data_IF_209636502897
#
_entry.id   IF_209636502897
#
_cell.length_a   1.000
_cell.length_b   1.000
_cell.length_c   1.000
_cell.angle_alpha   90.00
_cell.angle_beta   90.00
_cell.angle_gamma   90.00
#
_symmetry.space_group_name_H-M   'P 1'
#
loop_
_entity.id
_entity.type
_entity.pdbx_description
1 polymer ?
#
# COMPACT_ATOMS: atom_id res chain seq x y z
N UNK A 1 -2.66 27.35 -23.57
CA UNK A 1 -3.01 25.96 -23.66
C UNK A 1 -3.54 25.13 -22.52
N UNK A 2 -4.57 24.37 -22.84
CA UNK A 2 -5.03 23.34 -21.62
C UNK A 2 -3.94 21.96 -21.70
N UNK A 3 -3.13 21.81 -20.92
CA UNK A 3 -2.71 20.33 -21.58
C UNK A 3 -3.83 19.35 -21.33
N UNK A 4 -3.37 18.07 -22.50
CA UNK A 4 -3.94 17.13 -22.67
C UNK A 4 -3.96 16.00 -21.46
N UNK A 5 -2.99 16.30 -20.99
CA UNK A 5 -2.98 15.40 -19.59
C UNK A 5 -2.12 15.99 -18.85
N UNK A 6 -2.63 16.18 -17.00
CA UNK A 6 -1.88 16.62 -16.22
C UNK A 6 -1.01 15.32 -15.42
N UNK A 7 0.23 15.61 -14.42
CA UNK A 7 0.80 14.54 -13.84
C UNK A 7 1.03 15.30 -12.66
N UNK A 8 0.40 14.88 -11.77
CA UNK A 8 0.11 15.33 -10.28
C UNK A 8 1.02 14.56 -8.97
N UNK A 9 2.13 15.17 -8.80
CA UNK A 9 3.16 14.22 -7.25
C UNK A 9 3.46 14.94 -6.34
N UNK A 10 2.03 14.13 -5.64
CA UNK A 10 2.07 14.91 -3.95
C UNK A 10 1.59 16.04 -4.03
N UNK A 11 0.30 16.62 -4.80
CA UNK A 11 0.32 17.83 -4.65
C UNK A 11 -0.46 18.18 -3.55
N UNK A 12 -1.01 17.67 -2.53
CA UNK A 12 -1.45 17.99 -1.44
C UNK A 12 -0.32 18.50 -0.93
N UNK A 13 1.15 18.51 -0.70
CA UNK A 13 1.83 18.53 0.07
C UNK A 13 2.21 20.04 0.39
N UNK A 14 2.22 20.48 1.37
CA UNK A 14 2.41 22.58 1.65
C UNK A 14 0.94 23.08 1.52
N UNK A 15 0.14 22.36 1.05
CA UNK A 15 -1.27 22.99 0.94
C UNK A 15 -2.07 22.83 2.24
N UNK A 16 -2.33 24.00 2.65
CA UNK A 16 -3.75 24.42 3.70
C UNK A 16 -4.82 23.34 3.14
N UNK A 17 -6.06 23.43 4.22
CA UNK A 17 -7.26 22.97 3.83
C UNK A 17 -8.05 23.99 3.39
N UNK A 18 -7.84 24.92 2.82
CA UNK A 18 -8.58 25.99 1.82
C UNK A 18 -8.14 25.47 0.12
N UNK A 19 -6.75 25.40 0.23
CA UNK A 19 -5.89 24.94 -1.15
C UNK A 19 -6.23 24.15 -1.20
N UNK A 20 -6.02 22.57 -0.53
CA UNK A 20 -6.67 21.51 -0.96
C UNK A 20 -7.83 21.42 -1.14
N UNK A 21 -9.21 22.29 -0.97
CA UNK A 21 -10.44 22.17 -1.19
C UNK A 21 -10.48 22.66 -2.75
N UNK A 22 -9.84 24.15 -3.28
CA UNK A 22 -9.77 24.04 -4.40
C UNK A 22 -8.99 23.24 -5.00
N UNK A 23 -7.99 22.82 -5.36
CA UNK A 23 -7.50 21.95 -5.98
C UNK A 23 -8.36 20.28 -6.57
N UNK A 24 -8.99 20.25 -5.28
CA UNK A 24 -10.42 19.23 -5.20
C UNK A 24 -11.14 19.60 -6.47
N UNK A 25 -11.71 20.43 -6.01
CA UNK A 25 -12.84 20.97 -6.98
C UNK A 25 -12.31 21.08 -8.91
N UNK A 26 -10.81 21.93 -8.74
CA UNK A 26 -10.11 21.81 -9.86
C UNK A 26 -10.22 20.43 -10.74
N UNK A 27 -9.84 19.31 -9.71
CA UNK A 27 -9.55 18.25 -10.54
C UNK A 27 -10.82 17.78 -11.11
N UNK A 28 -11.93 17.91 -10.20
CA UNK A 28 -13.29 16.95 -10.40
C UNK A 28 -13.79 18.00 -11.96
N UNK A 29 -13.45 19.35 -12.02
CA UNK A 29 -14.14 20.03 -13.20
C UNK A 29 -13.22 20.16 -14.45
N UNK A 30 -11.92 19.07 -14.12
CA UNK A 30 -10.55 19.06 -15.43
C UNK A 30 -11.64 18.12 -16.33
N UNK A 31 -11.53 18.94 -17.68
CA UNK A 31 -12.38 18.24 -18.57
C UNK A 31 -11.69 16.98 -19.41
N UNK A 32 -10.02 16.97 -19.19
CA UNK A 32 -9.13 15.91 -19.25
C UNK A 32 -8.62 15.32 -18.33
N UNK A 33 -7.28 14.04 -18.56
CA UNK A 33 -7.13 13.25 -17.98
C UNK A 33 -6.95 13.76 -17.13
N UNK A 34 -6.15 13.14 -16.10
CA UNK A 34 -4.83 13.51 -15.11
C UNK A 34 -4.50 12.28 -14.19
N UNK A 35 -3.58 12.03 -14.18
CA UNK A 35 -2.48 11.05 -13.14
C UNK A 35 -2.23 12.15 -12.10
N UNK A 36 -2.24 11.46 -10.57
CA UNK A 36 -2.23 11.79 -9.12
C UNK A 36 -1.53 10.57 -8.74
N UNK A 37 -0.74 11.00 -8.22
CA UNK A 37 0.51 10.38 -6.66
C UNK A 37 0.39 11.18 -5.28
N UNK A 38 -0.40 10.32 -5.25
CA UNK A 38 -0.95 10.95 -3.30
C UNK A 38 -1.16 9.44 -2.32
N UNK A 39 -0.48 10.46 -1.01
CA UNK A 39 -0.72 9.57 0.01
C UNK A 39 -1.97 9.91 0.71
N UNK A 40 -3.02 11.03 0.52
CA UNK A 40 -3.94 11.53 0.88
C UNK A 40 -5.08 10.38 0.45
N UNK A 41 -5.43 9.69 1.48
CA UNK A 41 -7.15 8.28 0.92
C UNK A 41 -8.01 9.61 0.44
N UNK A 42 -8.40 10.12 1.71
CA UNK A 42 -9.46 11.38 1.54
C UNK A 42 -9.88 11.63 0.32
N UNK A 43 -8.28 12.49 -0.25
CA UNK A 43 -8.53 13.35 -1.56
C UNK A 43 -8.46 12.52 -2.70
N UNK A 44 -7.63 11.43 -2.58
CA UNK A 44 -8.20 10.26 -3.71
C UNK A 44 -9.14 9.87 -4.15
N UNK A 45 -10.10 9.10 -2.89
CA UNK A 45 -11.57 9.09 -3.27
C UNK A 45 -12.27 9.99 -3.78
N UNK A 46 -12.17 11.30 -3.57
CA UNK A 46 -12.93 12.53 -4.30
C UNK A 46 -12.71 12.92 -5.57
N UNK A 47 -11.64 12.24 -6.13
CA UNK A 47 -11.34 12.91 -7.45
C UNK A 47 -10.42 11.89 -8.36
N UNK A 48 -10.33 10.79 -7.74
CA UNK A 48 -10.18 9.21 -8.88
C UNK A 48 -11.48 8.81 -9.41
N UNK A 49 -11.47 7.94 -10.32
CA UNK A 49 -12.12 6.91 -10.51
C UNK A 49 -11.47 5.40 -11.03
N UNK A 50 -9.97 5.70 -10.98
CA UNK A 50 -9.43 4.25 -11.43
C UNK A 50 -8.41 4.61 -10.82
N UNK A 51 -7.93 3.17 -9.95
CA UNK A 51 -6.48 3.04 -9.17
C UNK A 51 -5.52 2.01 -9.94
N UNK A 52 -4.04 2.65 -10.31
CA UNK A 52 -3.51 1.75 -10.62
C UNK A 52 -2.69 1.89 -9.75
N UNK A 53 -2.67 0.51 -8.92
CA UNK A 53 -2.06 -0.41 -8.00
C UNK A 53 -0.66 -1.29 -8.37
N UNK A 54 0.40 -0.62 -7.77
CA UNK A 54 2.19 -1.16 -8.25
C UNK A 54 2.09 -2.44 -6.89
N UNK A 55 2.25 -3.54 -7.25
CA UNK A 55 2.76 -4.33 -5.91
C UNK A 55 3.56 -5.32 -7.09
N UNK A 56 4.52 -5.88 -6.39
CA UNK A 56 5.55 -6.88 -7.00
C UNK A 56 6.38 -6.92 -8.17
N UNK A 57 6.18 -5.66 -8.28
CA UNK A 57 6.74 -4.69 -10.05
C UNK A 57 5.77 -4.87 -11.14
N UNK A 58 4.40 -5.44 -10.97
CA UNK A 58 3.32 -5.36 -11.72
C UNK A 58 2.13 -3.93 -11.53
N UNK A 59 1.30 -4.16 -12.16
CA UNK A 59 0.61 -2.92 -12.02
C UNK A 59 -0.49 -3.19 -12.40
N UNK A 60 -1.86 -3.19 -11.63
CA UNK A 60 -3.13 -4.16 -11.71
C UNK A 60 -4.43 -2.82 -11.30
N UNK A 61 -4.51 -3.10 -12.75
CA UNK A 61 -5.66 -1.33 -12.71
C UNK A 61 -7.10 -1.84 -11.94
N UNK A 62 -7.64 -0.82 -11.25
CA UNK A 62 -8.94 -1.25 -10.54
C UNK A 62 -9.96 -0.24 -11.03
N UNK A 63 -11.15 0.19 -11.26
CA UNK A 63 -12.58 0.89 -11.24
C UNK A 63 -13.00 0.72 -10.35
N UNK A 64 -12.99 2.81 -9.87
CA UNK A 64 -13.80 2.75 -8.31
C UNK A 64 -12.35 3.67 -8.01
N UNK A 65 -13.18 4.51 -6.72
CA UNK A 65 -11.82 5.24 -6.01
C UNK A 65 -10.91 3.70 -5.26
N UNK A 66 -9.75 4.83 -4.12
CA UNK A 66 -9.19 3.83 -3.16
C UNK A 66 -10.40 3.31 -2.36
N UNK A 67 -11.08 3.15 -1.69
CA UNK A 67 -12.04 2.40 -1.37
C UNK A 67 -12.04 1.22 -1.58
N UNK A 68 -12.91 1.17 -3.04
CA UNK A 68 -13.05 0.02 -3.63
C UNK A 68 -12.33 -0.38 -4.46
N UNK A 69 -11.11 0.02 -4.56
CA UNK A 69 -9.91 -0.63 -4.90
C UNK A 69 -9.60 -1.71 -3.60
N UNK A 70 -9.34 -1.03 -2.35
CA UNK A 70 -9.25 -1.97 -1.15
C UNK A 70 -10.28 -2.85 -0.81
N UNK A 71 -11.59 -2.83 -0.77
CA UNK A 71 -12.37 -4.09 -1.22
C UNK A 71 -11.84 -4.94 -1.68
N UNK A 72 -11.66 -4.93 -3.23
CA UNK A 72 -11.42 -5.52 -4.22
C UNK A 72 -9.98 -6.22 -4.29
N UNK A 73 -9.22 -5.73 -4.07
CA UNK A 73 -7.62 -6.38 -3.49
C UNK A 73 -7.74 -6.95 -2.40
N UNK A 74 -8.25 -6.69 -1.03
CA UNK A 74 -8.69 -7.69 -0.06
C UNK A 74 -9.26 -8.96 -0.38
N UNK A 75 -10.32 -9.05 -0.89
CA UNK A 75 -10.82 -10.46 -1.17
C UNK A 75 -10.42 -11.03 -2.64
N UNK A 76 -9.32 -10.40 -3.78
CA UNK A 76 -8.48 -11.06 -4.37
C UNK A 76 -7.45 -11.60 -3.53
N UNK A 77 -6.74 -11.12 -2.58
CA UNK A 77 -5.24 -11.45 -1.80
C UNK A 77 -5.82 -12.46 -0.62
N UNK A 78 -6.94 -12.55 -0.17
CA UNK A 78 -7.46 -14.07 0.70
C UNK A 78 -8.31 -14.82 -0.63
N UNK A 79 -8.62 -14.84 -1.46
CA UNK A 79 -8.78 -16.05 -2.38
C UNK A 79 -7.41 -16.68 -2.76
N UNK A 80 -6.25 -15.80 -3.21
CA UNK A 80 -5.23 -16.53 -3.41
C UNK A 80 -4.34 -17.17 -2.17
N UNK A 81 -4.73 -16.41 -0.91
CA UNK A 81 -4.01 -17.15 0.61
C UNK A 81 -4.76 -18.62 0.57
N UNK A 82 -6.18 -18.26 0.42
CA UNK A 82 -6.74 -19.69 0.70
C UNK A 82 -6.41 -21.17 -0.31
N UNK A 83 -6.15 -20.34 -1.67
CA UNK A 83 -5.57 -21.40 -2.74
C UNK A 83 -4.95 -22.34 -2.74
N UNK A 84 -3.31 -21.18 -2.26
CA UNK A 84 -2.52 -21.15 -1.61
C UNK A 84 -2.28 -22.39 -0.62
N UNK A 85 -2.79 -22.20 0.77
CA UNK A 85 -2.78 -22.84 1.82
C UNK A 85 -3.34 -24.37 1.57
N UNK A 86 -4.66 -24.39 0.77
CA UNK A 86 -5.33 -25.53 -0.14
C UNK A 86 -3.91 -26.54 -0.77
N UNK A 87 -3.20 -26.00 -1.37
CA UNK A 87 -2.17 -26.53 -2.71
C UNK A 87 -0.68 -26.91 -1.56
N UNK A 88 -0.42 -26.06 -0.66
CA UNK A 88 0.58 -26.90 0.51
C UNK A 88 -0.36 -28.16 1.20
N UNK A 89 -1.65 -27.80 1.54
CA UNK A 89 -1.60 -29.45 2.24
C UNK A 89 -1.68 -30.40 1.41
N UNK A 90 -2.11 -30.31 -0.25
CA UNK A 90 -2.55 -31.26 -1.00
C UNK A 90 -0.79 -31.61 -1.48
N UNK A 91 -0.35 -30.55 -1.76
CA UNK A 91 1.15 -31.54 -1.56
C UNK A 91 1.95 -32.26 -0.78
N UNK A 92 1.71 -31.70 0.76
CA UNK A 92 2.31 -31.94 1.56
C UNK A 92 1.73 -33.73 1.76
N UNK A 93 0.33 -34.16 1.30
CA UNK A 93 -0.22 -35.15 1.40
C UNK A 93 0.39 -36.00 0.87
N UNK A 94 0.38 -35.72 -0.37
CA UNK A 94 1.01 -36.35 -1.74
C UNK A 94 2.44 -36.75 -1.14
N UNK A 95 3.33 -36.03 -0.79
CA UNK A 95 4.81 -36.04 -0.55
C UNK A 95 4.84 -36.84 0.70
N UNK A 96 3.69 -36.92 1.88
CA UNK A 96 3.92 -37.87 2.82
C UNK A 96 3.24 -39.72 2.12
N UNK A 97 2.48 -39.53 1.43
CA UNK A 97 2.28 -40.52 1.01
C UNK A 97 3.51 -41.08 0.29
N UNK A 98 3.78 -40.56 -0.65
CA UNK A 98 5.35 -41.01 -1.79
C UNK A 98 6.12 -41.34 -0.49
N UNK A 99 7.10 -40.62 0.53
CA UNK A 99 7.98 -41.31 1.13
C UNK A 99 7.77 -42.27 2.26
N UNK A 100 5.91 -42.57 2.07
CA UNK A 100 5.73 -44.22 3.28
C UNK A 100 5.39 -45.14 2.03
N UNK A 101 5.48 -44.89 0.75
CA UNK A 101 5.27 -46.28 -0.28
C UNK A 101 6.13 -46.51 -1.16
N UNK A 102 7.13 -45.57 -1.44
CA UNK A 102 8.22 -45.61 -2.28
C UNK A 102 9.02 -46.91 -2.45
N UNK A 103 9.14 -47.32 -1.14
CA UNK A 103 9.76 -48.64 -0.74
C UNK A 103 9.00 -49.74 -0.88
N UNK A 104 7.25 -49.57 -0.84
CA UNK A 104 6.66 -50.82 -0.61
C UNK A 104 6.30 -51.50 -1.98
N UNK A 105 6.69 -52.56 -2.85
CA UNK A 105 6.44 -53.20 -3.69
C UNK A 105 4.85 -53.16 -4.29
N UNK A 106 3.94 -53.30 -3.48
CA UNK A 106 2.75 -53.39 -3.45
C UNK A 106 2.35 -51.83 -3.93
N UNK A 107 2.83 -50.79 -3.08
CA UNK A 107 2.16 -49.57 -3.52
C UNK A 107 3.21 -48.67 -4.66
N UNK A 108 4.27 -48.91 -5.00
CA UNK A 108 5.20 -48.49 -5.49
C UNK A 108 4.60 -47.16 -6.76
N UNK A 109 3.84 -48.27 -7.25
CA UNK A 109 3.30 -48.00 -8.87
C UNK A 109 2.28 -46.68 -8.24
N UNK A 110 1.42 -46.50 -7.57
CA UNK A 110 0.94 -45.36 -7.03
C UNK A 110 1.33 -44.65 -6.45
N UNK A 111 2.85 -44.59 -5.80
CA UNK A 111 4.03 -43.57 -5.23
C UNK A 111 4.70 -42.95 -6.58
N UNK A 112 4.77 -43.50 -7.31
CA UNK A 112 5.47 -43.12 -8.52
C UNK A 112 4.16 -42.21 -9.18
N UNK A 113 2.97 -42.71 -9.46
CA UNK A 113 1.97 -41.92 -9.65
C UNK A 113 1.67 -40.05 -9.47
N UNK A 114 1.66 -40.13 -8.16
CA UNK A 114 1.42 -39.12 -7.39
C UNK A 114 3.12 -38.00 -7.30
N UNK A 115 3.70 -39.01 -7.39
CA UNK A 115 5.38 -38.36 -7.67
C UNK A 115 5.42 -37.38 -9.04
N UNK A 116 4.69 -38.01 -10.01
CA UNK A 116 4.74 -37.63 -11.67
C UNK A 116 3.88 -36.17 -11.37
N UNK A 117 2.91 -36.43 -10.59
CA UNK A 117 1.64 -34.90 -10.53
C UNK A 117 2.15 -33.86 -9.54
N UNK A 118 3.01 -34.33 -8.38
CA UNK A 118 3.72 -33.04 -7.76
C UNK A 118 4.45 -32.39 -8.72
N UNK A 119 5.74 -33.41 -9.60
CA UNK A 119 6.90 -32.68 -10.47
C UNK A 119 6.18 -32.20 -11.72
N UNK A 120 5.39 -31.84 -12.13
CA UNK A 120 4.29 -31.22 -12.94
C UNK A 120 3.36 -29.96 -12.37
N UNK A 121 3.19 -30.14 -10.77
CA UNK A 121 2.15 -29.08 -10.08
C UNK A 121 2.67 -28.14 -10.45
N UNK A 122 2.25 -26.68 -10.99
CA UNK A 122 2.50 -25.21 -10.93
C UNK A 122 2.12 -24.99 -9.66
N UNK A 123 2.94 -24.68 -8.84
CA UNK A 123 3.20 -24.09 -7.45
C UNK A 123 2.57 -22.56 -7.39
N UNK A 124 1.63 -22.18 -6.69
CA UNK A 124 1.02 -21.02 -6.49
C UNK A 124 2.48 -20.51 -5.48
N UNK A 125 3.18 -19.03 -5.48
CA UNK A 125 3.77 -18.86 -4.95
C UNK A 125 2.75 -17.71 -4.40
N UNK A 126 3.45 -17.13 -2.57
CA UNK A 126 2.54 -15.94 -2.31
C UNK A 126 3.93 -14.52 -2.45
N UNK A 127 3.74 -13.56 -2.78
CA UNK A 127 4.67 -12.48 -2.36
C UNK A 127 5.14 -12.47 -0.87
N UNK A 128 6.15 -12.25 -0.59
CA UNK A 128 6.99 -11.87 0.81
C UNK A 128 6.06 -10.15 0.96
N UNK A 129 5.21 -10.72 2.52
CA UNK A 129 4.96 -9.53 2.75
C UNK A 129 6.52 -8.58 3.02
N UNK A 130 6.51 -7.46 3.11
CA UNK A 130 7.63 -6.41 3.18
C UNK A 130 7.47 -6.77 4.69
N UNK A 131 8.57 -6.71 5.72
CA UNK A 131 8.44 -6.30 7.55
C UNK A 131 7.89 -4.83 7.34
N UNK A 132 6.53 -4.89 8.09
CA UNK A 132 6.79 -3.86 8.94
C UNK A 132 7.52 -2.78 9.52
N UNK A 133 7.86 -1.43 9.16
CA UNK A 133 8.48 -0.86 10.14
C UNK A 133 8.38 -0.39 11.13
N UNK A 134 9.15 -0.83 12.00
CA UNK A 134 9.05 -0.97 13.73
C UNK A 134 9.92 0.65 14.01
N UNK A 135 8.89 1.61 14.61
CA UNK A 135 9.51 3.09 15.13
C UNK A 135 9.82 2.88 16.56
N UNK A 136 10.25 2.80 17.48
CA UNK A 136 11.05 3.10 18.99
C UNK A 136 11.11 4.57 19.23
N UNK A 137 10.56 5.29 19.24
CA UNK A 137 11.23 6.42 19.76
C UNK A 137 11.84 6.73 21.42
N UNK A 138 12.48 6.37 21.64
CA UNK A 138 13.83 7.06 22.82
C UNK A 138 12.67 8.71 23.42
N UNK A 139 12.49 8.69 24.79
CA UNK A 139 11.53 9.79 25.06
C UNK A 139 12.67 10.34 25.86
N UNK A 140 13.30 11.69 25.37
CA UNK A 140 14.64 12.44 26.44
C UNK A 140 14.47 12.77 27.81
N UNK A 141 14.96 13.33 28.57
CA UNK A 141 14.51 14.03 29.65
C UNK A 141 13.84 15.37 28.93
N UNK A 142 12.46 15.25 29.73
CA UNK A 142 12.02 17.14 29.74
C UNK A 142 12.72 18.03 30.37
N UNK A 143 13.25 19.36 30.19
CA UNK A 143 13.82 20.12 31.01
C UNK A 143 12.71 20.99 32.01
N UNK A 144 13.48 21.04 33.18
CA UNK A 144 12.81 20.95 34.59
C UNK A 144 11.78 22.21 34.60
N UNK A 145 11.55 23.06 33.63
CA UNK A 145 10.98 24.35 33.71
C UNK A 145 10.24 24.96 32.90
N UNK A 146 11.45 25.54 31.82
CA UNK A 146 11.20 26.08 30.74
C UNK A 146 11.26 25.06 29.35
N UNK A 147 10.93 25.24 28.19
CA UNK A 147 11.53 24.73 27.10
C UNK A 147 12.15 25.74 26.10
N UNK A 148 11.30 27.32 26.14
CA UNK A 148 11.44 27.98 25.34
C UNK A 148 10.74 29.21 26.39
N UNK A 149 11.10 30.19 25.97
CA UNK A 149 10.69 31.97 26.75
C UNK A 149 11.11 32.46 26.04
N UNK A 150 10.43 33.80 25.52
CA UNK A 150 10.13 35.03 24.59
C UNK A 150 9.92 35.89 25.53
N UNK A 151 11.21 37.04 24.78
CA UNK A 151 10.17 38.58 25.69
C UNK A 151 10.49 39.29 24.10
N UNK A 152 9.53 39.85 24.00
CA UNK A 152 9.16 40.73 23.05
C UNK A 152 9.65 40.15 21.45
N UNK A 153 9.49 39.26 21.09
CA UNK A 153 9.87 38.20 19.58
C UNK A 153 9.10 39.10 18.65
N UNK A 154 10.19 39.10 17.67
CA UNK A 154 9.02 39.63 16.65
C UNK A 154 9.72 38.76 15.26
N UNK A 155 8.99 38.42 14.89
CA UNK A 155 8.71 37.62 13.67
C UNK A 155 8.50 38.33 12.26
N UNK A 156 9.53 38.17 11.23
CA UNK A 156 9.56 39.50 9.93
C UNK A 156 10.29 39.44 9.39
N UNK A 157 10.14 39.98 7.92
CA UNK A 157 11.64 39.99 7.12
C UNK A 157 12.27 41.75 7.32
N UNK A 158 11.24 42.63 6.44
CA UNK A 158 11.58 43.88 6.35
C UNK A 158 10.53 44.76 7.33
N UNK A 159 9.58 44.06 7.78
CA UNK A 159 8.74 44.60 8.41
C UNK A 159 7.76 43.37 9.07
N UNK A 160 7.43 43.88 10.33
CA UNK A 160 7.07 42.64 11.61
C UNK A 160 5.88 41.53 11.09
N UNK A 161 5.65 40.61 11.10
CA UNK A 161 4.47 39.80 10.56
C UNK A 161 4.03 39.17 11.39
N UNK A 162 4.41 39.16 12.85
CA UNK A 162 3.89 38.88 13.76
C UNK A 162 3.76 40.19 14.59
N UNK A 163 2.90 40.16 15.75
CA UNK A 163 3.04 41.40 17.02
C UNK A 163 4.09 40.75 18.34
N UNK A 164 4.47 41.25 18.91
CA UNK A 164 5.32 40.78 20.40
C UNK A 164 5.07 39.64 20.81
N UNK A 165 5.14 38.41 20.37
CA UNK A 165 5.24 37.51 20.80
C UNK A 165 6.27 37.52 22.15
N UNK A 166 5.06 37.17 23.92
CA UNK A 166 5.87 36.63 24.93
C UNK A 166 5.35 35.20 25.06
N UNK A 167 5.63 34.48 25.27
CA UNK A 167 5.03 33.10 25.85
C UNK A 167 6.62 32.29 26.65
#
# INVERSE_FOLDING_TARGET
EKPDILLLDEPTNYLDAEHIAWLKRYLQEYENAFILISHDIPFLNDVVNIIYHMENQRLDRYVGDYDKFQEVYEVKKSQLEAAYRKQQQEISELKDFVARNKARVATRNMAMSRQKKLDKMDVIELAAERPKPEFNFKLGRTPGRYIFETKDLVIGYDEPLSKPLNI
#
